data_IF_114827346462
#
_entry.id   IF_114827346462
#
_cell.length_a   1.000
_cell.length_b   1.000
_cell.length_c   1.000
_cell.angle_alpha   90.00
_cell.angle_beta   90.00
_cell.angle_gamma   90.00
#
_symmetry.space_group_name_H-M   'P 1'
#
loop_
_entity.id
_entity.type
_entity.pdbx_description
1 polymer ?
#
# COMPACT_ATOMS: atom_id res chain seq x y z
N UNK A 1 24.65 7.37 0.57
CA UNK A 1 22.79 6.97 0.55
C UNK A 1 22.91 6.12 0.52
N UNK A 2 21.71 5.04 0.94
CA UNK A 2 20.32 4.10 0.54
C UNK A 2 19.38 4.92 0.03
N UNK A 3 18.76 4.14 -0.83
CA UNK A 3 17.37 4.67 -1.67
C UNK A 3 16.61 3.41 -1.85
N UNK A 4 15.61 3.48 -1.17
CA UNK A 4 14.06 2.39 -1.26
C UNK A 4 12.92 3.33 -1.61
N UNK A 5 12.87 3.11 -2.89
CA UNK A 5 11.50 3.42 -4.01
C UNK A 5 10.36 2.44 -3.75
N UNK A 6 9.22 2.96 -3.67
CA UNK A 6 8.10 2.00 -3.56
C UNK A 6 7.02 2.71 -4.44
N UNK A 7 6.38 1.88 -4.67
CA UNK A 7 4.95 2.28 -6.02
C UNK A 7 3.60 1.84 -5.50
N UNK A 8 2.98 1.92 -4.79
CA UNK A 8 1.50 1.99 -4.74
C UNK A 8 0.48 1.07 -5.71
N UNK A 9 0.21 0.33 -5.89
CA UNK A 9 -1.09 -0.35 -6.68
C UNK A 9 -2.48 -0.97 -6.70
N UNK A 10 -3.23 -0.35 -6.49
CA UNK A 10 -4.86 -0.51 -6.04
C UNK A 10 -5.85 0.15 -7.01
N UNK A 11 -6.97 -0.65 -7.04
CA UNK A 11 -8.08 -0.15 -7.79
C UNK A 11 -8.99 -1.63 -6.66
N UNK A 12 -10.24 -0.28 -7.06
CA UNK A 12 -11.62 -0.98 -5.85
C UNK A 12 -12.29 -2.39 -6.56
N UNK A 13 -12.93 -3.42 -5.67
CA UNK A 13 -13.35 -4.16 -6.63
C UNK A 13 -14.03 -4.00 -7.04
N UNK A 14 -14.11 -4.27 -8.71
CA UNK A 14 -15.01 -4.99 -9.62
C UNK A 14 -14.80 -3.23 -10.59
N UNK A 15 -13.21 -2.52 -10.00
CA UNK A 15 -13.02 -1.48 -10.98
C UNK A 15 -12.31 -1.25 -12.45
N UNK A 16 -11.74 -2.25 -12.49
CA UNK A 16 -11.12 -2.60 -13.44
C UNK A 16 -12.42 -3.32 -14.87
N UNK A 17 -13.38 -3.50 -14.06
CA UNK A 17 -14.52 -3.68 -15.17
C UNK A 17 -15.16 -2.70 -15.32
N UNK A 18 -15.64 -1.63 -14.51
CA UNK A 18 -16.47 -0.82 -14.85
C UNK A 18 -15.38 0.31 -15.42
N UNK A 19 -14.12 0.56 -15.38
CA UNK A 19 -13.50 1.39 -16.12
C UNK A 19 -13.41 1.00 -17.85
N UNK A 20 -13.52 -0.18 -17.89
CA UNK A 20 -13.35 -1.16 -19.89
C UNK A 20 -14.47 -0.54 -19.98
N UNK A 21 -15.44 -0.45 -19.43
CA UNK A 21 -16.76 -0.22 -19.76
C UNK A 21 -17.14 1.33 -20.13
N UNK A 22 -16.90 2.17 -19.32
CA UNK A 22 -16.92 3.68 -19.31
C UNK A 22 -16.61 4.45 -19.86
N UNK A 23 -14.92 3.69 -19.63
CA UNK A 23 -13.53 4.58 -20.19
C UNK A 23 -12.58 4.27 -20.66
N UNK A 24 -12.35 3.26 -21.90
CA UNK A 24 -11.55 2.75 -22.23
C UNK A 24 -10.11 3.01 -22.50
N UNK A 25 -9.88 4.12 -22.46
CA UNK A 25 -8.89 5.26 -22.56
C UNK A 25 -8.26 5.24 -21.63
N UNK A 26 -9.02 5.58 -20.80
CA UNK A 26 -8.34 5.54 -18.99
C UNK A 26 -8.11 3.82 -18.60
N UNK A 27 -8.47 3.24 -18.68
CA UNK A 27 -8.55 1.50 -18.05
C UNK A 27 -7.03 1.09 -19.10
N UNK A 28 -7.07 1.55 -20.61
CA UNK A 28 -5.75 1.29 -21.17
C UNK A 28 -4.68 2.36 -20.60
N UNK A 29 -4.25 2.97 -20.20
CA UNK A 29 -3.11 4.39 -19.37
C UNK A 29 -3.29 3.28 -18.15
N UNK A 30 -4.29 2.68 -17.07
CA UNK A 30 -4.14 2.17 -15.80
C UNK A 30 -3.33 1.13 -15.44
N UNK A 31 -3.89 -0.16 -16.86
CA UNK A 31 -3.45 -1.08 -16.70
C UNK A 31 -1.88 -1.30 -17.26
N UNK A 32 -1.74 0.00 -17.88
CA UNK A 32 0.14 -0.08 -18.16
C UNK A 32 1.25 0.57 -17.49
N UNK A 33 0.24 0.61 -16.50
CA UNK A 33 0.90 1.78 -15.02
C UNK A 33 1.61 0.04 -14.47
N UNK A 34 0.43 -0.53 -14.33
CA UNK A 34 1.22 -1.82 -13.67
C UNK A 34 2.29 -3.14 -14.36
N UNK A 35 2.21 -2.89 -15.15
CA UNK A 35 3.28 -3.71 -16.82
C UNK A 35 4.71 -2.74 -16.39
N UNK A 36 4.23 -1.54 -16.71
CA UNK A 36 5.78 -0.80 -16.89
C UNK A 36 6.47 -1.22 -15.27
N UNK A 37 6.37 -1.44 -14.10
CA UNK A 37 6.99 -1.22 -13.14
C UNK A 37 8.08 -2.86 -13.66
N UNK A 38 7.16 -3.81 -13.45
CA UNK A 38 8.23 -4.93 -14.29
C UNK A 38 8.91 -5.20 -14.86
N UNK A 39 8.64 -4.03 -16.34
CA UNK A 39 9.40 -4.14 -17.57
C UNK A 39 10.95 -3.57 -17.31
N UNK A 40 10.78 -1.88 -16.38
CA UNK A 40 11.73 -1.51 -15.83
C UNK A 40 12.87 -2.65 -15.10
N UNK A 41 11.87 -3.03 -14.37
CA UNK A 41 12.79 -3.62 -13.84
C UNK A 41 13.45 -4.41 -13.94
N UNK A 42 13.09 -5.42 -15.04
CA UNK A 42 13.70 -6.29 -15.74
C UNK A 42 14.80 -5.33 -16.71
N UNK A 43 14.35 -4.18 -17.48
CA UNK A 43 15.51 -3.77 -18.15
C UNK A 43 16.60 -3.40 -17.22
N UNK A 44 16.41 -2.97 -15.93
CA UNK A 44 17.51 -2.20 -15.01
C UNK A 44 17.69 -3.27 -13.67
N UNK A 45 17.55 -4.23 -13.82
CA UNK A 45 18.04 -5.45 -13.21
C UNK A 45 19.97 -5.52 -12.31
N UNK A 46 20.37 -4.90 -12.82
CA UNK A 46 21.57 -4.83 -12.14
C UNK A 46 21.97 -3.70 -11.68
N UNK A 47 21.57 -2.77 -11.45
CA UNK A 47 21.40 -1.75 -10.84
C UNK A 47 20.05 -0.68 -9.98
N UNK A 48 18.99 -1.65 -10.48
CA UNK A 48 17.48 -1.22 -9.61
C UNK A 48 17.29 -2.20 -8.83
N UNK A 49 16.77 -1.81 -7.26
CA UNK A 49 15.98 -2.27 -6.33
C UNK A 49 15.13 -1.51 -6.08
N UNK A 50 13.65 -1.56 -6.31
CA UNK A 50 12.51 -1.07 -5.52
C UNK A 50 11.12 -2.04 -5.05
N UNK A 51 9.94 -1.50 -4.44
CA UNK A 51 9.15 -2.21 -3.97
C UNK A 51 7.60 -1.94 -4.72
N UNK A 52 7.09 -2.93 -4.67
CA UNK A 52 5.75 -2.63 -4.94
C UNK A 52 4.76 -3.30 -4.36
N UNK A 53 4.07 -2.61 -3.59
CA UNK A 53 2.56 -3.45 -3.16
C UNK A 53 1.21 -3.41 -4.06
N UNK A 54 0.31 -4.71 -3.86
CA UNK A 54 -1.09 -4.47 -4.52
C UNK A 54 -1.74 -4.78 -3.72
N UNK A 55 -3.07 -4.30 -3.65
CA UNK A 55 -4.09 -4.68 -2.88
C UNK A 55 -4.74 -5.59 -3.57
N UNK A 56 -5.02 -6.46 -2.41
CA UNK A 56 -5.76 -8.26 -2.67
C UNK A 56 -6.71 -8.15 -3.67
N UNK A 57 -7.35 -6.95 -3.88
CA UNK A 57 -8.54 -7.07 -4.65
C UNK A 57 -8.43 -6.81 -6.01
N UNK A 58 -7.04 -6.06 -6.18
CA UNK A 58 -6.64 -5.58 -7.71
C UNK A 58 -6.16 -7.17 -8.17
N UNK A 59 -5.20 -8.21 -7.43
CA UNK A 59 -4.62 -9.19 -7.60
C UNK A 59 -5.56 -10.19 -7.89
N UNK A 60 -6.85 -9.72 -7.22
CA UNK A 60 -8.23 -10.76 -7.40
C UNK A 60 -8.62 -10.63 -9.25
N UNK A 61 -8.97 -9.60 -8.99
CA UNK A 61 -9.36 -8.74 -10.48
C UNK A 61 -7.96 -9.19 -11.51
N UNK A 62 -6.98 -9.43 -11.14
CA UNK A 62 -5.80 -10.11 -12.48
C UNK A 62 -6.09 -11.28 -12.75
N UNK A 63 -6.89 -11.81 -11.59
CA UNK A 63 -7.18 -13.44 -11.98
C UNK A 63 -8.11 -13.92 -12.99
N UNK A 64 -9.53 -12.92 -12.70
CA UNK A 64 -10.47 -13.39 -13.41
C UNK A 64 -10.05 -13.13 -14.83
N UNK A 65 -10.52 -14.18 -15.59
CA UNK A 65 -10.75 -14.20 -17.15
C UNK A 65 -11.21 -13.09 -17.79
N UNK A 66 -12.20 -12.66 -17.25
CA UNK A 66 -13.17 -12.17 -18.08
C UNK A 66 -12.32 -10.53 -18.40
N UNK A 67 -11.34 -10.53 -17.46
CA UNK A 67 -10.98 -9.27 -16.85
C UNK A 67 -9.39 -9.44 -17.76
N UNK A 68 -8.81 -10.62 -17.93
CA UNK A 68 -7.98 -11.19 -18.29
C UNK A 68 -7.70 -11.01 -20.20
N UNK A 69 -9.17 -11.51 -20.85
CA UNK A 69 -9.35 -11.32 -21.75
C UNK A 69 -9.62 -9.55 -22.48
N UNK A 70 -10.32 -9.50 -21.45
CA UNK A 70 -10.92 -7.63 -21.56
C UNK A 70 -9.85 -7.20 -21.85
N UNK A 71 -9.17 -7.06 -21.43
CA UNK A 71 -7.44 -5.61 -20.90
C UNK A 71 -6.33 -6.74 -22.25
N UNK A 72 -6.56 -8.17 -22.45
CA UNK A 72 -5.29 -8.72 -23.66
C UNK A 72 -5.00 -7.54 -24.64
N UNK A 73 -5.67 -6.85 -25.80
CA UNK A 73 -5.15 -5.42 -26.57
C UNK A 73 -4.45 -5.00 -26.32
N UNK A 74 -4.37 -4.39 -24.71
CA UNK A 74 -3.30 -3.47 -24.08
C UNK A 74 -2.00 -4.20 -23.34
N UNK A 75 -2.59 -5.45 -22.99
CA UNK A 75 -1.29 -5.72 -21.83
C UNK A 75 -1.81 -7.86 -21.66
N UNK A 76 -0.38 -8.46 -21.74
CA UNK A 76 -0.87 -9.91 -21.45
C UNK A 76 -0.95 -9.82 -19.64
N UNK A 77 -2.03 -9.92 -19.52
CA UNK A 77 -1.81 -9.63 -17.44
C UNK A 77 -0.82 -11.23 -16.89
N UNK A 78 -1.32 -12.10 -17.53
CA UNK A 78 -0.27 -13.57 -16.49
C UNK A 78 0.72 -13.42 -16.86
N UNK A 79 1.52 -12.72 -18.01
CA UNK A 79 2.94 -12.66 -18.16
C UNK A 79 3.46 -11.68 -17.53
N UNK A 80 2.37 -10.52 -17.20
CA UNK A 80 3.11 -9.06 -15.93
C UNK A 80 3.10 -9.98 -14.85
N UNK A 81 1.96 -10.69 -14.57
CA UNK A 81 2.50 -11.31 -13.06
C UNK A 81 3.48 -12.28 -13.19
N UNK A 82 3.72 -13.24 -14.29
CA UNK A 82 5.36 -13.81 -13.93
C UNK A 82 6.26 -12.99 -13.75
N UNK A 83 6.15 -11.74 -14.51
CA UNK A 83 7.69 -10.88 -15.00
C UNK A 83 7.91 -10.24 -13.23
N UNK A 84 6.52 -10.52 -12.64
CA UNK A 84 7.19 -9.70 -10.66
C UNK A 84 7.19 -11.07 -10.49
N UNK A 85 6.50 -12.35 -10.71
CA UNK A 85 7.39 -13.13 -9.86
C UNK A 85 8.93 -13.65 -10.33
N UNK A 86 9.29 -13.21 -11.59
CA UNK A 86 10.70 -13.83 -11.37
C UNK A 86 11.88 -12.11 -11.29
N UNK A 87 10.99 -11.22 -11.20
CA UNK A 87 11.88 -10.21 -10.82
C UNK A 87 12.71 -10.14 -9.37
N UNK A 88 14.01 -10.26 -9.53
CA UNK A 88 14.20 -10.76 -7.72
C UNK A 88 15.24 -9.33 -7.23
N UNK A 89 14.74 -8.42 -7.81
CA UNK A 89 15.14 -6.82 -7.52
C UNK A 89 13.93 -6.05 -7.17
N UNK A 90 12.55 -6.65 -7.25
CA UNK A 90 11.69 -6.26 -6.68
C UNK A 90 11.13 -6.64 -5.21
N UNK A 91 11.30 -6.20 -4.28
CA UNK A 91 10.23 -6.27 -2.82
C UNK A 91 8.80 -5.97 -3.43
N UNK A 92 7.71 -7.64 -3.17
CA UNK A 92 6.32 -7.35 -2.83
C UNK A 92 6.32 -6.84 -1.68
N UNK A 93 5.46 -5.76 -1.48
CA UNK A 93 5.08 -5.31 0.10
C UNK A 93 3.36 -5.86 -0.14
N UNK A 94 3.07 -6.46 1.45
CA UNK A 94 1.74 -6.98 1.79
C UNK A 94 0.83 -5.51 2.21
N UNK A 95 -0.09 -6.22 2.46
CA UNK A 95 -1.30 -5.14 2.28
C UNK A 95 -2.62 -5.69 2.62
N UNK A 96 -3.57 -5.06 3.76
CA UNK A 96 -4.68 -5.70 3.86
C UNK A 96 -5.78 -5.66 2.14
N UNK A 97 -6.20 -7.00 2.05
CA UNK A 97 -7.14 -7.50 1.14
C UNK A 97 -7.74 -6.70 0.06
N UNK A 98 -9.05 -6.28 1.47
CA UNK A 98 -9.40 -5.16 0.88
C UNK A 98 -9.14 -3.97 1.04
N UNK A 99 -7.93 -3.48 0.99
CA UNK A 99 -7.48 -2.08 1.20
C UNK A 99 -7.93 -1.55 2.30
N UNK A 100 -7.97 -1.77 3.20
CA UNK A 100 -9.00 -0.87 4.47
C UNK A 100 -8.11 -0.57 5.33
N UNK A 101 -9.12 0.71 6.00
CA UNK A 101 -8.51 1.60 7.08
C UNK A 101 -8.06 0.91 8.02
N UNK A 102 -7.14 0.00 8.48
CA UNK A 102 -7.48 -0.83 10.08
C UNK A 102 -7.75 -0.16 10.92
N UNK A 103 -7.29 1.11 11.29
CA UNK A 103 -7.99 1.70 12.84
C UNK A 103 -9.63 2.08 12.51
N UNK A 104 -10.37 2.01 11.27
CA UNK A 104 -11.81 2.64 11.28
C UNK A 104 -12.50 1.28 10.60
N UNK A 105 -11.98 -0.12 11.29
CA UNK A 105 -12.45 -1.17 10.85
C UNK A 105 -12.77 -2.05 12.20
N UNK A 106 -13.74 -2.84 11.92
CA UNK A 106 -13.37 -3.97 13.52
C UNK A 106 -12.10 -4.95 13.73
N UNK A 107 -11.43 -4.98 15.11
CA UNK A 107 -10.37 -5.79 15.18
C UNK A 107 -10.21 -7.23 15.01
N UNK A 108 -11.56 -7.48 15.13
CA UNK A 108 -11.80 -8.78 14.95
C UNK A 108 -11.67 -9.38 13.76
N UNK A 109 -11.82 -8.39 12.47
CA UNK A 109 -11.32 -8.69 10.91
C UNK A 109 -10.46 -8.35 11.19
N UNK A 110 -9.38 -7.77 11.22
CA UNK A 110 -7.88 -7.19 11.03
C UNK A 110 -6.91 -8.75 10.62
N UNK A 111 -6.96 -9.54 11.41
CA UNK A 111 -6.36 -10.90 10.39
C UNK A 111 -6.66 -11.85 9.37
N UNK A 112 -8.30 -11.73 9.31
CA UNK A 112 -8.57 -11.91 8.01
C UNK A 112 -8.09 -11.00 6.28
N UNK A 113 -8.16 -9.87 6.71
CA UNK A 113 -7.86 -8.72 5.58
C UNK A 113 -6.26 -9.36 5.54
N UNK A 114 -5.24 -9.68 6.46
CA UNK A 114 -4.18 -9.78 6.10
C UNK A 114 -3.96 -10.82 6.26
N UNK A 115 -4.27 -11.98 6.67
CA UNK A 115 -4.31 -13.51 6.35
C UNK A 115 -4.83 -13.57 4.11
N UNK A 116 -5.90 -12.82 4.35
CA UNK A 116 -5.89 -12.91 2.09
C UNK A 116 -5.64 -11.93 1.68
N UNK A 117 -4.53 -11.04 2.02
CA UNK A 117 -3.82 -9.98 1.34
C UNK A 117 -2.47 -10.94 1.18
N UNK A 118 -1.69 -11.50 2.15
CA UNK A 118 -0.88 -12.32 2.22
C UNK A 118 -0.95 -13.71 1.56
N UNK A 119 -1.75 -14.25 1.45
CA UNK A 119 -2.33 -15.73 0.53
C UNK A 119 -2.25 -14.88 -0.81
N UNK A 120 -2.81 -14.65 -1.52
CA UNK A 120 -2.92 -14.05 -2.54
C UNK A 120 -1.67 -13.31 -2.94
N UNK A 121 -0.72 -12.93 -2.57
CA UNK A 121 0.70 -12.52 -3.07
C UNK A 121 1.01 -13.25 -2.78
N UNK A 122 1.38 -14.29 -2.10
CA UNK A 122 1.90 -15.75 -2.27
C UNK A 122 1.57 -16.75 -3.73
N UNK A 123 0.42 -16.73 -3.46
CA UNK A 123 -0.02 -17.29 -4.76
C UNK A 123 0.75 -17.03 -5.85
N UNK A 124 0.39 -15.82 -6.65
CA UNK A 124 0.62 -15.02 -7.77
C UNK A 124 2.36 -14.76 -8.01
N UNK A 125 3.08 -14.69 -6.75
CA UNK A 125 4.35 -13.80 -6.86
C UNK A 125 5.05 -14.75 -6.02
N UNK A 126 4.53 -16.42 -5.79
CA UNK A 126 5.56 -17.44 -5.12
C UNK A 126 6.19 -17.00 -3.68
N UNK A 127 6.09 -15.77 -3.00
CA UNK A 127 6.85 -15.46 -2.13
C UNK A 127 5.70 -14.44 -1.20
N UNK A 128 6.13 -14.76 -0.04
CA UNK A 128 5.36 -13.95 1.43
C UNK A 128 5.87 -12.56 1.65
N UNK A 129 4.98 -11.83 1.26
CA UNK A 129 5.39 -10.49 2.04
C UNK A 129 6.31 -10.17 3.47
N UNK A 130 7.38 -9.46 3.17
CA UNK A 130 7.74 -9.27 4.87
C UNK A 130 7.81 -7.70 5.21
N UNK A 131 7.37 -6.98 4.05
CA UNK A 131 6.83 -5.09 4.80
C UNK A 131 5.55 -5.50 4.50
N UNK A 132 4.95 -4.57 5.15
CA UNK A 132 3.67 -3.89 5.17
C UNK A 132 3.27 -2.44 4.91
N UNK A 133 2.34 -2.32 3.63
CA UNK A 133 1.94 -1.03 3.32
C UNK A 133 0.59 -0.84 3.61
N UNK A 134 0.57 0.14 4.95
CA UNK A 134 -0.90 0.74 5.52
C UNK A 134 -1.45 1.13 4.53
N UNK A 135 -3.48 0.21 4.00
CA UNK A 135 -3.64 1.59 3.20
C UNK A 135 -3.71 3.04 3.32
N UNK A 136 -3.67 3.84 2.27
CA UNK A 136 -3.65 5.15 2.47
C UNK A 136 -2.37 5.75 3.78
N UNK A 137 -1.26 4.65 3.89
CA UNK A 137 -0.61 5.01 5.14
C UNK A 137 -1.16 5.26 6.41
N UNK A 138 -2.70 5.08 6.89
CA UNK A 138 -3.21 4.82 7.97
C UNK A 138 -2.85 3.80 8.69
N UNK A 139 -2.13 4.18 10.20
CA UNK A 139 -1.37 3.90 10.81
C UNK A 139 -1.84 4.11 12.15
N UNK A 140 -1.91 2.94 13.26
CA UNK A 140 -2.16 2.94 14.53
C UNK A 140 -1.26 2.07 15.16
N UNK A 141 -0.27 2.53 16.47
CA UNK A 141 0.27 1.66 17.45
C UNK A 141 -0.15 0.38 17.54
N UNK A 142 -1.38 0.52 17.70
CA UNK A 142 -2.67 -1.05 17.72
C UNK A 142 -2.52 -1.57 16.67
N UNK A 143 -1.78 -1.41 15.80
CA UNK A 143 -1.63 -2.88 14.78
C UNK A 143 -0.81 -3.71 15.09
N UNK A 144 0.26 -3.43 15.76
CA UNK A 144 1.51 -3.69 15.77
C UNK A 144 1.37 -5.59 16.28
N UNK A 145 0.63 -6.17 17.03
CA UNK A 145 0.46 -7.44 17.53
C UNK A 145 -0.47 -7.78 16.52
N UNK A 146 -1.21 -7.30 15.81
CA UNK A 146 -2.05 -8.14 14.26
C UNK A 146 -0.73 -8.05 13.18
N UNK A 147 0.01 -6.97 13.01
CA UNK A 147 1.36 -7.28 11.96
C UNK A 147 2.21 -8.26 12.26
N UNK A 148 2.77 -8.73 13.49
CA UNK A 148 3.85 -9.15 13.64
C UNK A 148 2.92 -10.88 14.10
N UNK A 149 2.13 -10.90 14.28
CA UNK A 149 1.36 -12.17 14.44
C UNK A 149 1.23 -12.62 12.55
N UNK A 150 0.64 -11.87 11.82
CA UNK A 150 0.66 -11.80 10.50
C UNK A 150 1.63 -12.38 9.83
N UNK A 151 2.77 -12.09 10.58
CA UNK A 151 4.46 -12.67 10.11
C UNK A 151 4.91 -10.99 8.90
N UNK A 152 4.56 -10.29 9.63
CA UNK A 152 5.48 -9.00 8.89
C UNK A 152 6.40 -8.59 9.59
N UNK A 153 7.65 -7.95 9.03
CA UNK A 153 8.57 -7.35 9.45
C UNK A 153 9.01 -6.16 10.00
N UNK A 154 8.68 -5.29 9.11
CA UNK A 154 8.46 -4.01 8.87
C UNK A 154 7.33 -3.59 8.60
N UNK A 155 6.97 -2.04 8.59
CA UNK A 155 6.01 -1.32 8.09
C UNK A 155 6.30 -0.09 7.70
N UNK A 156 6.01 0.04 6.44
CA UNK A 156 6.15 2.10 6.44
C UNK A 156 5.09 2.79 6.50
N UNK A 157 5.56 3.89 7.01
CA UNK A 157 4.80 4.90 7.90
C UNK A 157 5.17 6.45 7.08
N UNK A 158 4.62 7.53 7.01
CA UNK A 158 4.74 8.65 7.05
C UNK A 158 5.40 9.35 7.99
N UNK A 159 6.92 9.95 7.76
CA UNK A 159 7.74 10.32 8.27
C UNK A 159 7.14 11.41 10.12
N UNK A 160 6.12 12.18 9.00
CA UNK A 160 5.72 13.21 10.45
C UNK A 160 4.83 12.65 11.39
N UNK A 161 4.60 10.98 11.08
CA UNK A 161 3.85 10.80 12.38
C UNK A 161 5.00 9.89 13.35
N UNK A 162 6.19 9.77 12.87
CA UNK A 162 7.35 9.24 13.88
C UNK A 162 7.00 10.14 14.89
N UNK A 163 7.58 9.80 16.53
CA UNK A 163 7.68 10.68 17.20
C UNK A 163 8.80 10.27 17.58
N UNK A 164 9.43 10.55 18.94
CA UNK A 164 10.49 10.12 19.71
C UNK A 164 9.92 9.61 20.83
N UNK A 165 10.56 8.30 21.92
CA UNK A 165 10.13 8.55 22.89
C UNK A 165 10.52 8.73 23.93
N UNK A 166 11.90 9.44 23.80
CA UNK A 166 12.64 10.51 24.83
C UNK A 166 12.53 11.80 24.73
N UNK A 167 12.00 13.07 24.88
CA UNK A 167 11.79 14.59 24.66
C UNK A 167 13.18 14.65 23.52
N UNK A 168 14.40 14.30 24.90
CA UNK A 168 15.95 14.22 23.78
C UNK A 168 16.28 14.03 22.61
N UNK A 169 15.28 13.14 22.06
CA UNK A 169 15.85 12.44 20.55
C UNK A 169 14.88 13.25 19.83
N UNK A 170 15.90 13.52 18.60
CA UNK A 170 15.67 14.25 17.56
C UNK A 170 15.09 13.09 16.88
N UNK A 171 14.34 12.85 15.65
CA UNK A 171 13.18 11.77 15.09
C UNK A 171 14.40 12.36 13.67
N UNK A 172 15.16 10.77 12.96
CA UNK A 172 15.40 11.17 11.31
C UNK A 172 14.97 10.41 10.52
N UNK A 173 14.56 11.30 9.33
CA UNK A 173 13.54 10.43 8.52
C UNK A 173 14.21 9.49 7.86
N UNK A 174 15.79 9.74 7.63
CA UNK A 174 16.50 8.56 6.99
C UNK A 174 17.18 7.74 8.02
N UNK A 175 16.47 6.60 9.13
CA UNK A 175 16.85 5.89 9.54
C UNK A 175 15.14 4.89 9.93
N UNK A 176 15.50 3.75 9.68
CA UNK A 176 14.47 2.90 11.00
C UNK A 176 14.70 3.42 12.11
N UNK A 177 13.26 2.51 12.82
CA UNK A 177 13.23 2.28 14.28
C UNK A 177 12.67 1.26 14.38
N UNK A 178 12.59 0.83 15.42
CA UNK A 178 11.75 -0.21 16.27
C UNK A 178 10.68 0.09 17.09
N UNK A 179 9.82 -0.08 17.02
CA UNK A 179 7.95 0.54 17.48
C UNK A 179 7.72 -0.88 18.73
N UNK A 180 6.94 -0.68 19.43
CA UNK A 180 6.93 -1.56 20.31
C UNK A 180 5.42 -1.46 20.98
N UNK A 181 4.47 -2.42 21.06
CA UNK A 181 3.18 -2.04 21.50
C UNK A 181 2.50 -3.50 22.32
N UNK A 182 2.79 -3.32 23.14
CA UNK A 182 2.37 -4.92 24.60
C UNK A 182 3.97 -5.61 24.07
N UNK A 183 3.40 -6.97 23.99
CA UNK A 183 4.97 -7.87 23.57
C UNK A 183 4.92 -7.69 22.23
N UNK A 184 4.55 -6.89 21.31
CA UNK A 184 5.16 -6.97 19.99
C UNK A 184 5.91 -5.65 19.86
N UNK A 185 6.92 -6.22 18.92
CA UNK A 185 7.64 -5.15 18.39
C UNK A 185 7.50 -5.09 16.58
N UNK A 186 8.19 -4.17 15.78
CA UNK A 186 7.97 -4.26 14.61
C UNK A 186 9.30 -2.44 14.09
N UNK A 187 9.64 -3.40 12.44
CA UNK A 187 10.56 -2.20 12.68
C UNK A 187 9.48 -1.02 11.61
N UNK A 188 9.59 0.19 11.89
CA UNK A 188 9.40 1.56 11.59
C UNK A 188 10.12 1.72 10.07
N UNK A 189 9.35 1.86 9.24
CA UNK A 189 10.57 2.86 8.15
C UNK A 189 9.58 3.69 7.27
N UNK A 190 10.37 5.10 8.23
CA UNK A 190 10.12 6.05 7.91
C UNK A 190 9.82 7.05 6.37
N UNK A 191 8.60 7.10 5.54
CA UNK A 191 8.38 7.64 4.14
C UNK A 191 8.99 9.03 4.32
N UNK A 192 9.65 9.71 3.53
CA UNK A 192 10.20 10.77 3.40
C UNK A 192 9.02 12.16 2.75
N UNK A 193 8.17 12.47 3.54
CA UNK A 193 6.37 12.89 2.27
C UNK A 193 7.37 14.24 1.28
N UNK A 194 7.66 15.23 1.77
CA UNK A 194 8.18 16.19 0.91
C UNK A 194 8.74 15.74 -0.55
N UNK A 195 9.71 14.65 -0.64
CA UNK A 195 10.62 14.06 -1.67
C UNK A 195 9.85 13.32 -2.43
N UNK A 196 8.71 12.69 -1.53
CA UNK A 196 7.73 11.48 -2.55
C UNK A 196 6.78 12.36 -3.04
N UNK A 197 6.13 13.20 -2.68
CA UNK A 197 5.32 14.04 -3.26
C UNK A 197 5.82 15.06 -4.22
N UNK A 198 7.42 15.38 -4.26
CA UNK A 198 7.86 16.04 -5.12
C UNK A 198 8.27 15.03 -6.42
N UNK A 199 8.08 13.84 -5.99
CA UNK A 199 8.91 12.67 -6.90
C UNK A 199 7.73 12.24 -7.90
N UNK A 200 6.28 12.57 -7.11
CA UNK A 200 4.99 12.49 -7.66
C UNK A 200 4.93 13.54 -8.40
N UNK A 201 4.68 14.81 -8.40
CA UNK A 201 4.56 16.00 -9.34
C UNK A 201 5.01 16.05 -10.23
N UNK A 202 6.34 15.21 -10.39
CA UNK A 202 7.15 15.21 -11.78
C UNK A 202 9.11 15.47 -11.76
N UNK A 203 9.47 15.30 -10.16
CA UNK A 203 10.54 15.46 -10.05
C UNK A 203 11.45 15.08 -11.13
N UNK A 204 12.71 15.93 -11.82
CA UNK A 204 13.70 15.13 -12.88
C UNK A 204 14.98 14.56 -11.54
N UNK A 205 15.71 13.68 -12.54
CA UNK A 205 16.68 12.80 -11.63
C UNK A 205 17.74 13.20 -10.94
N UNK A 206 18.07 14.88 -11.59
CA UNK A 206 19.27 15.42 -10.74
C UNK A 206 18.93 16.88 -9.87
N UNK A 207 17.49 16.82 -10.03
CA UNK A 207 16.45 17.77 -8.75
C UNK A 207 16.52 16.72 -7.47
N UNK A 208 15.92 15.43 -7.52
CA UNK A 208 16.04 14.66 -6.57
C UNK A 208 17.16 13.89 -5.93
N UNK A 209 18.53 14.51 -6.71
CA UNK A 209 19.27 13.61 -6.06
C UNK A 209 20.29 15.12 -5.39
N UNK A 210 19.83 16.48 -5.62
CA UNK A 210 20.08 17.60 -4.89
C UNK A 210 19.51 17.49 -3.71
N UNK A 211 17.97 17.68 -3.90
CA UNK A 211 17.33 17.47 -2.79
C UNK A 211 17.62 16.16 -1.81
N UNK A 212 17.41 15.04 -1.78
CA UNK A 212 17.81 14.06 -1.43
C UNK A 212 19.31 14.37 -0.30
N UNK A 213 20.18 14.84 -1.40
CA UNK A 213 21.68 15.23 -0.29
C UNK A 213 21.42 16.12 0.63
N UNK A 214 20.81 17.01 0.24
CA UNK A 214 20.43 18.76 0.86
C UNK A 214 19.93 17.90 1.94
N UNK A 215 18.90 17.39 2.09
CA UNK A 215 18.08 16.63 3.01
C UNK A 215 18.85 16.01 4.13
N UNK A 216 18.98 14.99 3.51
CA UNK A 216 20.30 14.32 4.48
C UNK A 216 21.35 14.60 5.29
N UNK A 217 22.12 15.90 4.68
CA UNK A 217 22.70 16.87 5.37
C UNK A 217 22.05 17.35 6.95
N UNK A 218 20.90 17.33 5.83
CA UNK A 218 20.66 17.73 7.93
C UNK A 218 20.59 17.31 8.87
N UNK A 219 20.95 15.83 8.71
CA UNK A 219 21.25 14.97 9.75
C UNK A 219 22.18 14.42 10.02
N UNK A 220 22.75 15.34 9.93
CA UNK A 220 25.16 15.39 9.35
C UNK A 220 25.00 13.90 11.43
N UNK A 221 25.73 13.01 10.76
CA UNK A 221 26.69 11.68 11.75
C UNK A 221 25.79 10.71 11.41
N UNK A 222 24.21 10.72 10.79
CA UNK A 222 23.45 9.43 10.17
C UNK A 222 23.87 8.27 9.82
N UNK A 223 24.46 7.34 10.04
CA UNK A 223 25.34 5.84 9.53
C UNK A 223 24.50 5.43 8.76
N UNK A 224 24.94 5.46 7.15
CA UNK A 224 24.19 4.69 6.51
C UNK A 224 22.50 4.89 6.18
N UNK A 225 22.49 6.36 5.75
CA UNK A 225 20.71 7.12 5.52
C UNK A 225 20.38 6.22 4.89
N UNK A 226 19.12 5.82 4.87
CA UNK A 226 17.79 5.10 3.89
C UNK A 226 16.87 6.55 3.68
N UNK A 227 17.07 6.84 2.62
CA UNK A 227 15.72 7.60 1.66
C UNK A 227 14.67 6.71 1.20
N UNK A 228 13.32 6.83 1.75
CA UNK A 228 12.21 5.74 1.41
C UNK A 228 11.45 7.01 1.15
N UNK A 229 11.15 6.62 -0.30
CA UNK A 229 10.05 7.40 -1.03
C UNK A 229 8.71 6.91 -1.64
N UNK A 230 7.85 6.59 -1.52
CA UNK A 230 6.49 6.10 -2.13
C UNK A 230 5.38 6.83 -2.25
N UNK A 231 5.20 6.69 -3.52
CA UNK A 231 3.96 7.08 -3.93
C UNK A 231 2.74 6.21 -4.74
N UNK A 232 1.32 6.64 -5.22
CA UNK A 232 0.68 5.70 -6.41
C UNK A 232 1.61 5.21 -7.42
N UNK A 233 1.59 4.22 -8.06
CA UNK A 233 2.08 3.98 -9.16
C UNK A 233 1.19 3.88 -10.32
N UNK A 234 -0.39 4.33 -10.34
CA UNK A 234 -1.40 4.06 -11.30
C UNK A 234 -1.96 5.38 -11.51
N UNK A 235 -1.74 6.19 -10.44
CA UNK A 235 -2.82 7.30 -9.84
C UNK A 235 -1.76 9.13 -10.76
N UNK A 236 -2.59 10.01 -11.05
CA UNK A 236 -2.08 10.73 -11.30
C UNK A 236 -1.43 10.32 -13.28
N UNK A 237 -1.50 11.83 -13.78
CA UNK A 237 -1.02 12.00 -15.20
C UNK A 237 0.42 11.55 -15.71
N UNK A 238 1.36 11.62 -14.82
CA UNK A 238 2.66 11.15 -14.69
C UNK A 238 2.85 9.47 -14.83
N UNK A 239 2.29 8.52 -13.84
CA UNK A 239 2.49 7.33 -14.28
C UNK A 239 1.51 6.84 -15.49
N UNK A 240 0.61 7.74 -15.78
CA UNK A 240 -0.66 7.56 -17.26
C UNK A 240 -0.11 8.06 -18.44
N UNK A 241 1.35 8.67 -18.15
CA UNK A 241 1.37 9.27 -19.41
C UNK A 241 1.27 7.99 -20.84
N UNK A 242 1.44 8.30 -21.70
CA UNK A 242 1.16 7.71 -23.20
C UNK A 242 2.45 7.01 -23.22
N UNK A 243 3.12 8.41 -23.61
CA UNK A 243 4.18 8.64 -23.93
C UNK A 243 5.29 8.50 -22.57
N UNK A 244 6.15 7.24 -23.07
CA UNK A 244 6.53 6.72 -21.48
C UNK A 244 7.74 7.76 -21.26
N UNK A 245 8.33 8.40 -22.39
CA UNK A 245 9.53 9.33 -22.22
C UNK A 245 9.70 10.20 -21.53
N UNK A 246 8.13 10.91 -21.57
CA UNK A 246 7.43 11.96 -20.36
C UNK A 246 7.39 11.52 -19.30
N UNK A 247 7.00 10.43 -18.88
CA UNK A 247 6.18 9.47 -17.82
C UNK A 247 7.48 8.86 -16.53
N UNK A 248 6.61 9.01 -15.37
CA UNK A 248 7.94 8.61 -14.29
C UNK A 248 8.86 7.35 -14.88
N UNK A 249 8.28 6.79 -15.45
CA UNK A 249 9.88 5.30 -16.00
C UNK A 249 10.82 5.95 -16.82
N UNK A 250 10.21 6.92 -18.23
CA UNK A 250 11.07 7.28 -18.95
C UNK A 250 11.66 8.86 -18.66
N UNK A 251 11.25 9.05 -17.90
CA UNK A 251 11.76 10.60 -17.34
C UNK A 251 12.61 10.62 -16.10
N UNK A 252 12.14 9.94 -15.26
CA UNK A 252 12.50 9.88 -13.81
C UNK A 252 13.33 8.61 -13.74
N UNK A 253 12.56 7.70 -13.89
CA UNK A 253 13.04 6.06 -12.87
C UNK A 253 14.54 5.98 -14.07
N UNK A 254 14.41 5.55 -15.30
CA UNK A 254 15.37 5.21 -15.97
C UNK A 254 16.71 6.25 -16.05
N UNK A 255 16.42 7.33 -16.42
CA UNK A 255 17.67 8.51 -16.09
C UNK A 255 18.18 8.04 -14.79
N UNK A 256 17.36 7.89 -13.65
CA UNK A 256 18.21 7.93 -12.58
C UNK A 256 19.01 6.66 -12.43
N UNK A 257 18.69 5.49 -13.08
CA UNK A 257 19.26 4.12 -13.24
C UNK A 257 20.42 4.14 -14.24
N UNK A 258 20.61 5.11 -15.24
CA UNK A 258 21.49 5.10 -15.87
C UNK A 258 22.52 6.23 -14.98
N UNK A 259 22.49 6.71 -14.77
CA UNK A 259 23.32 7.88 -13.56
C UNK A 259 24.06 7.27 -12.22
N UNK A 260 23.22 5.77 -11.70
CA UNK A 260 23.47 5.28 -10.61
C UNK A 260 24.37 4.09 -11.61
N UNK A 261 24.57 3.23 -12.85
CA UNK A 261 24.83 2.46 -13.53
C UNK A 261 26.44 3.14 -14.47
N UNK A 262 26.40 4.36 -14.49
CA UNK A 262 27.30 4.82 -14.93
C UNK A 262 28.61 5.92 -13.30
N UNK A 263 27.95 4.96 -12.12
CA UNK A 263 28.02 5.70 -11.34
C UNK A 263 28.43 7.80 -10.72
N UNK A 264 27.73 8.20 -11.67
CA UNK A 264 27.62 9.42 -11.66
C UNK A 264 26.75 9.79 -10.28
N UNK A 265 25.72 9.24 -9.80
CA UNK A 265 25.09 9.30 -8.76
C UNK A 265 25.32 8.48 -7.69
N UNK A 266 25.51 8.93 -6.42
CA UNK A 266 26.38 8.32 -5.62
C UNK A 266 24.95 7.79 -4.26
N UNK A 267 23.73 7.29 -4.74
CA UNK A 267 22.85 7.20 -4.38
C UNK A 267 22.90 5.02 -4.58
N UNK A 268 22.38 4.58 -3.81
CA UNK A 268 22.53 2.96 -3.94
C UNK A 268 20.84 2.55 -3.92
N UNK A 269 20.12 2.11 -4.64
CA UNK A 269 19.17 1.63 -4.91
C UNK A 269 19.32 0.20 -3.84
N UNK A 270 18.05 0.14 -2.70
CA UNK A 270 18.18 -1.39 -2.14
C UNK A 270 16.65 -1.75 -2.02
N UNK A 271 16.63 -3.03 -1.69
CA UNK A 271 15.59 -3.45 -0.86
C UNK A 271 14.76 -3.18 0.85
N UNK A 272 13.75 -2.56 1.11
CA UNK A 272 14.39 -2.52 2.40
C UNK A 272 14.17 -3.69 3.48
N UNK A 273 14.12 -5.28 3.25
CA UNK A 273 14.48 -6.06 3.73
C UNK A 273 16.07 -6.63 3.22
N UNK A 274 16.75 -6.03 2.34
CA UNK A 274 18.12 -6.27 2.44
C UNK A 274 18.57 -5.13 2.96
N UNK A 275 18.04 -3.81 3.71
CA UNK A 275 18.81 -3.04 4.01
C UNK A 275 18.55 -3.08 5.42
N UNK A 276 17.74 -3.49 6.10
CA UNK A 276 17.41 -3.97 7.95
C UNK A 276 17.99 -5.34 8.39
N UNK A 277 18.33 -5.95 7.57
CA UNK A 277 18.79 -7.31 7.82
C UNK A 277 20.42 -7.05 7.56
N UNK A 278 21.16 -5.59 7.24
CA UNK A 278 22.46 -4.91 6.89
C UNK A 278 22.75 -4.09 8.48
N UNK A 279 21.84 -3.42 8.10
CA UNK A 279 21.45 -2.26 9.31
C UNK A 279 20.40 -2.29 10.37
N UNK A 280 20.59 -3.53 10.92
CA UNK A 280 19.32 -3.01 11.71
C UNK A 280 18.86 -1.76 13.12
N UNK A 281 17.67 -1.75 13.14
CA UNK A 281 17.50 -0.44 14.09
C UNK A 281 17.70 -0.63 15.43
N UNK A 282 18.10 0.27 15.62
CA UNK A 282 19.23 0.42 17.08
C UNK A 282 18.12 1.39 17.97
N UNK A 283 17.46 2.57 17.34
CA UNK A 283 17.00 2.97 18.10
C UNK A 283 15.10 2.98 18.29
N UNK A 284 14.24 3.20 19.03
CA UNK A 284 12.87 3.22 19.32
C UNK A 284 12.45 4.54 18.85
N UNK A 285 11.37 4.73 18.21
CA UNK A 285 10.27 5.70 18.12
C UNK A 285 9.00 4.75 18.65
N UNK A 286 7.66 5.85 18.91
CA UNK A 286 6.42 5.74 18.53
C UNK A 286 5.55 6.73 17.23
N UNK A 287 4.80 6.28 16.99
CA UNK A 287 3.90 6.92 15.60
C UNK A 287 2.94 6.98 15.69
N UNK A 288 2.33 8.38 15.75
CA UNK A 288 1.51 9.26 16.44
C UNK A 288 0.07 8.45 14.95
N UNK A 289 -1.07 8.55 15.63
CA UNK A 289 -2.49 7.64 14.68
C UNK A 289 -2.47 8.90 13.56
N UNK A 290 -2.57 8.16 12.34
CA UNK A 290 -2.43 8.70 11.03
C UNK A 290 -2.57 8.45 9.96
N UNK A 291 -2.82 8.67 9.07
CA UNK A 291 -2.45 8.91 7.75
C UNK A 291 -1.50 9.98 6.27
N UNK A 292 -1.63 9.33 5.63
CA UNK A 292 -1.17 10.34 4.25
C UNK A 292 -2.36 11.11 3.77
N UNK A 293 -2.16 12.35 3.22
CA UNK A 293 -3.07 13.17 2.83
C UNK A 293 -3.42 13.54 1.64
N UNK A 294 -4.28 13.34 1.10
CA UNK A 294 -4.44 13.24 -0.64
C UNK A 294 -5.22 14.93 -0.78
N UNK A 295 -4.39 15.83 -0.84
CA UNK A 295 -5.21 17.33 -0.62
C UNK A 295 -4.82 17.94 0.69
N UNK A 296 -5.98 19.38 0.78
CA UNK A 296 -5.87 20.44 1.75
C UNK A 296 -5.93 19.92 3.01
N UNK A 297 -6.97 18.74 3.78
CA UNK A 297 -6.74 18.37 4.75
C UNK A 297 -6.08 18.46 5.69
N UNK A 298 -6.09 18.81 7.08
CA UNK A 298 -5.15 19.83 7.58
C UNK A 298 -4.67 18.62 8.97
N UNK A 299 -4.66 17.49 8.99
CA UNK A 299 -4.45 16.99 10.49
C UNK A 299 -3.87 15.58 9.97
N UNK A 300 -3.51 15.30 8.74
CA UNK A 300 -2.65 13.96 8.59
C UNK A 300 -3.53 12.49 9.24
N UNK A 301 -4.83 12.94 9.69
CA UNK A 301 -5.55 11.99 10.44
C UNK A 301 -6.52 11.46 10.13
N UNK A 302 -7.49 10.89 10.10
CA UNK A 302 -8.66 9.99 9.32
C UNK A 302 -9.59 10.37 8.71
N UNK A 303 -9.66 12.30 9.08
CA UNK A 303 -10.88 12.91 8.98
C UNK A 303 -11.57 12.80 7.35
N UNK A 304 -10.55 12.47 6.13
CA UNK A 304 -11.15 12.03 4.67
C UNK A 304 -11.56 10.95 4.69
N UNK A 305 -11.93 9.74 5.63
CA UNK A 305 -13.14 8.65 5.72
C UNK A 305 -13.73 8.77 6.28
N UNK A 306 -13.30 9.32 7.54
CA UNK A 306 -14.47 9.70 9.04
C UNK A 306 -15.09 10.90 9.60
N UNK A 307 -14.24 11.93 8.09
CA UNK A 307 -14.76 13.31 8.46
C UNK A 307 -16.47 13.76 8.70
N UNK A 308 -16.84 13.58 7.75
CA UNK A 308 -18.59 13.60 7.59
C UNK A 308 -19.23 12.48 8.32
N UNK A 309 -20.44 13.16 8.47
CA UNK A 309 -21.82 12.29 9.15
C UNK A 309 -22.13 11.01 8.37
N UNK A 310 -22.29 10.99 7.37
CA UNK A 310 -22.70 9.96 6.29
C UNK A 310 -21.36 9.10 6.29
N UNK A 311 -20.10 9.23 6.75
CA UNK A 311 -19.16 8.60 6.64
C UNK A 311 -19.30 7.66 7.58
N UNK A 312 -19.33 8.36 9.05
CA UNK A 312 -19.25 7.87 10.54
C UNK A 312 -21.02 7.10 11.18
N UNK A 313 -21.87 7.35 10.21
CA UNK A 313 -22.71 6.11 10.00
C UNK A 313 -22.35 5.20 9.31
N UNK A 314 -22.01 5.50 8.35
CA UNK A 314 -21.17 4.16 7.30
C UNK A 314 -20.43 2.98 8.32
N UNK A 315 -19.25 3.92 8.22
CA UNK A 315 -18.45 3.27 9.62
C UNK A 315 -19.21 2.07 10.82
N UNK A 316 -20.38 3.03 11.62
CA UNK A 316 -21.42 2.30 12.95
C UNK A 316 -21.89 0.71 12.01
N UNK A 317 -22.52 1.26 10.65
CA UNK A 317 -22.82 0.03 10.50
C UNK A 317 -22.52 -0.82 9.93
N UNK A 318 -21.13 -0.70 9.64
CA UNK A 318 -20.02 -2.26 9.79
C UNK A 318 -19.29 -2.57 10.57
N UNK A 319 -19.56 -1.70 11.60
CA UNK A 319 -19.07 -2.44 12.91
C UNK A 319 -20.23 -2.94 13.84
N UNK A 320 -21.62 -2.71 13.44
CA UNK A 320 -22.65 -3.72 13.72
C UNK A 320 -22.90 -4.93 12.96
N UNK A 321 -22.78 -4.80 11.57
CA UNK A 321 -22.84 -5.87 10.95
C UNK A 321 -21.95 -6.93 10.94
N UNK A 322 -20.34 -6.51 11.52
CA UNK A 322 -19.11 -7.32 11.77
C UNK A 322 -19.52 -8.00 13.13
N UNK A 323 -19.82 -7.13 14.03
CA UNK A 323 -20.26 -7.69 15.14
C UNK A 323 -21.12 -8.83 15.25
N UNK A 324 -22.68 -8.69 14.47
CA UNK A 324 -23.11 -9.43 14.58
C UNK A 324 -23.14 -11.07 13.94
N UNK A 325 -21.81 -11.19 12.83
CA UNK A 325 -21.79 -12.04 12.08
C UNK A 325 -20.64 -12.50 13.13
N UNK A 326 -19.57 -12.48 14.07
CA UNK A 326 -18.59 -12.70 15.19
C UNK A 326 -19.93 -13.22 16.27
N UNK A 327 -20.95 -12.40 16.82
CA UNK A 327 -21.55 -13.38 17.75
C UNK A 327 -22.05 -14.68 17.36
N UNK A 328 -22.76 -14.77 15.95
CA UNK A 328 -23.12 -15.80 15.25
C UNK A 328 -21.98 -16.85 14.96
N UNK A 329 -21.01 -16.50 14.60
CA UNK A 329 -19.72 -17.42 14.24
C UNK A 329 -19.53 -17.91 15.72
N UNK A 330 -19.62 -17.64 16.85
CA UNK A 330 -19.32 -18.16 17.94
C UNK A 330 -20.05 -19.50 18.54
N UNK A 331 -21.67 -19.45 17.91
CA UNK A 331 -22.48 -20.04 18.70
C UNK A 331 -22.35 -21.60 17.62
N UNK A 332 -23.28 -22.39 18.02
CA UNK A 332 -23.05 -24.20 16.88
C UNK A 332 -23.94 -23.58 15.90
N UNK A 333 -23.29 -23.81 15.09
CA UNK A 333 -24.22 -23.78 13.41
C UNK A 333 -24.14 -25.04 12.34
N UNK A 334 -25.71 -25.17 12.25
CA UNK A 334 -26.02 -26.24 11.00
C UNK A 334 -25.39 -26.03 9.82
N UNK A 335 -25.25 -26.85 8.97
CA UNK A 335 -24.07 -26.80 7.98
C UNK A 335 -24.70 -25.64 6.55
N UNK A 336 -25.73 -25.95 6.60
CA UNK A 336 -26.86 -24.76 6.03
C UNK A 336 -26.43 -23.10 6.35
N UNK A 337 -26.11 -23.29 7.59
CA UNK A 337 -26.23 -21.53 8.50
C UNK A 337 -24.79 -21.26 7.42
N UNK A 338 -23.90 -22.61 7.87
CA UNK A 338 -22.45 -21.98 7.39
C UNK A 338 -21.80 -21.25 5.86
N UNK A 339 -22.73 -21.69 5.41
CA UNK A 339 -22.69 -21.22 3.82
C UNK A 339 -22.70 -19.69 3.65
N UNK A 340 -23.91 -19.61 4.04
CA UNK A 340 -24.90 -17.86 4.43
C UNK A 340 -23.40 -17.00 5.39
N UNK A 341 -22.81 -17.65 6.47
CA UNK A 341 -22.06 -16.90 6.85
C UNK A 341 -21.04 -16.65 6.29
N UNK A 342 -20.28 -17.62 5.43
CA UNK A 342 -18.96 -17.21 4.39
C UNK A 342 -19.47 -15.94 3.68
N UNK A 343 -20.84 -16.46 2.87
CA UNK A 343 -21.27 -15.18 1.85
C UNK A 343 -21.50 -13.78 2.90
N UNK A 344 -21.68 -13.91 3.85
CA UNK A 344 -22.19 -12.61 4.55
C UNK A 344 -20.32 -11.97 4.96
N UNK A 345 -19.55 -12.90 5.18
CA UNK A 345 -18.38 -13.06 5.87
C UNK A 345 -17.92 -11.71 4.51
N UNK A 346 -17.75 -12.54 3.70
CA UNK A 346 -16.89 -11.63 2.35
C UNK A 346 -17.52 -10.28 1.84
N UNK A 347 -19.09 -10.08 2.02
CA UNK A 347 -19.73 -9.00 1.80
C UNK A 347 -19.11 -7.82 2.84
N UNK A 348 -18.90 -8.48 4.37
CA UNK A 348 -18.88 -7.30 5.55
C UNK A 348 -17.13 -7.03 4.81
N UNK A 349 -16.45 -8.01 4.41
CA UNK A 349 -14.46 -7.72 4.54
C UNK A 349 -14.60 -6.76 3.21
N UNK A 350 -15.47 -7.05 1.96
CA UNK A 350 -15.62 -6.11 0.95
C UNK A 350 -16.21 -4.72 1.25
N UNK A 351 -17.36 -4.47 2.22
CA UNK A 351 -17.11 -2.97 2.60
C UNK A 351 -16.06 -2.53 3.67
N UNK A 352 -15.27 -3.43 4.05
CA UNK A 352 -13.91 -2.51 4.66
C UNK A 352 -12.95 -1.54 4.11
N UNK A 353 -13.49 -1.65 2.35
CA UNK A 353 -12.68 -0.80 1.66
C UNK A 353 -12.59 0.41 2.03
N UNK A 354 -11.29 0.95 1.78
CA UNK A 354 -11.01 2.31 2.29
C UNK A 354 -12.10 3.69 0.96
N UNK A 355 -11.77 3.15 0.12
CA UNK A 355 -12.43 3.75 -1.32
C UNK A 355 -14.14 3.92 -0.96
N UNK A 356 -14.68 3.30 -0.12
CA UNK A 356 -15.93 4.10 -0.34
C UNK A 356 -16.34 4.94 0.78
N UNK A 357 -15.35 4.77 1.42
CA UNK A 357 -15.47 6.31 2.58
C UNK A 357 -15.01 7.15 1.94
N UNK A 358 -13.55 7.13 1.44
CA UNK A 358 -12.91 8.47 0.35
C UNK A 358 -14.08 9.19 -0.34
N UNK A 359 -14.93 8.50 -1.39
CA UNK A 359 -15.61 9.01 -2.62
C UNK A 359 -16.61 9.43 -1.87
N UNK A 360 -16.76 9.54 -0.41
CA UNK A 360 -17.68 9.87 0.63
C UNK A 360 -19.40 9.75 -0.13
N UNK A 361 -20.20 10.51 0.12
CA UNK A 361 -21.80 9.92 -0.75
C UNK A 361 -21.96 9.61 -1.90
N UNK A 362 -21.39 10.06 -3.12
CA UNK A 362 -20.85 9.14 -4.20
C UNK A 362 -20.83 7.47 -4.59
N UNK A 363 -20.17 7.19 -3.07
CA UNK A 363 -19.67 5.72 -2.98
C UNK A 363 -20.04 5.27 -1.60
N UNK A 364 -20.56 6.02 -0.66
CA UNK A 364 -21.22 5.54 0.54
C UNK A 364 -22.56 4.44 0.59
N UNK A 365 -23.50 4.82 -0.69
CA UNK A 365 -24.25 3.36 -0.90
C UNK A 365 -24.20 2.46 -1.53
N UNK A 366 -22.30 2.24 -2.33
CA UNK A 366 -21.68 0.63 -2.24
C UNK A 366 -21.63 -0.27 -1.13
N UNK A 367 -21.16 0.46 0.10
CA UNK A 367 -20.82 0.20 1.47
C UNK A 367 -21.93 -0.32 2.16
N UNK A 368 -23.69 0.52 1.84
CA UNK A 368 -24.52 0.12 2.24
C UNK A 368 -25.12 -1.34 1.67
N UNK A 369 -24.83 -1.61 0.33
CA UNK A 369 -25.24 -2.25 -0.41
C UNK A 369 -24.68 -3.98 0.27
N UNK A 370 -23.11 -3.94 0.92
CA UNK A 370 -22.57 -4.54 0.88
C UNK A 370 -23.10 -4.80 2.30
N UNK A 371 -23.34 -4.40 3.43
CA UNK A 371 -23.87 -4.16 5.01
C UNK A 371 -25.07 -4.52 4.55
N UNK A 372 -25.91 -4.25 4.10
CA UNK A 372 -27.37 -4.35 4.50
C UNK A 372 -27.64 -6.24 3.56
N UNK A 373 -26.91 -6.61 2.21
CA UNK A 373 -26.62 -7.39 1.98
C UNK A 373 -26.42 -8.71 2.75
N UNK A 374 -25.56 -8.49 3.85
CA UNK A 374 -24.72 -9.29 4.89
C UNK A 374 -25.83 -9.12 6.03
N UNK A 375 -26.53 -8.51 6.43
CA UNK A 375 -27.37 -8.31 7.23
C UNK A 375 -28.86 -8.96 7.12
N UNK A 376 -29.53 -9.27 5.69
CA UNK A 376 -30.21 -10.27 5.51
C UNK A 376 -29.61 -11.71 5.30
N UNK A 377 -28.32 -12.17 5.24
CA UNK A 377 -27.81 -12.77 5.32
C UNK A 377 -27.45 -13.93 6.65
N UNK A 378 -27.11 -13.08 7.87
CA UNK A 378 -27.41 -13.08 9.16
C UNK A 378 -28.76 -12.82 9.84
N UNK A 379 -29.38 -12.83 9.05
CA UNK A 379 -31.20 -12.78 10.14
C UNK A 379 -31.64 -14.48 9.96
#
# INVERSE_FOLDING_TARGET
MHYALGLHMHQPPGNLQLLIDSNEWEAQQIIRCYERAARYAHLYKDVARFHVDFSGVLLAQFKDPAIIDRYRKYIDIPAMIQSYRDAKNIEIIGMGYYHPIFPLIPREDWQEQLALGRAIALELFGRSPKGFWPSEMAFSMEMIPALAAAGYEYVVVDHVHVKPVKESQKINPFTPYLARYGESTITIIPRHRDISNAQESGMNPSWFLNEAEARVKEFSGTKNPLLTSWSDGENGGWFRQIDEASGFFGYFFAPLMEKIRSKEARIKPVTISEFIKKYPPKEEATVKTGAWNVGSTSGYDFSQWNGSGSQKKAINALFEVSKRYWELKKSKQHASRLLQLAQARQLILDAETSCYLFWGDAWIPKLYEKVNAAQKLLA
#
